data_IF_461580747554
#
_entry.id   IF_461580747554
#
_cell.length_a   1.000
_cell.length_b   1.000
_cell.length_c   1.000
_cell.angle_alpha   90.00
_cell.angle_beta   90.00
_cell.angle_gamma   90.00
#
_symmetry.space_group_name_H-M   'P 1'
#
loop_
_entity.id
_entity.type
_entity.pdbx_description
1 polymer ?
#
# COMPACT_ATOMS: atom_id res chain seq x y z
N UNK A 1 1.99 -33.78 -0.37
CA UNK A 1 2.34 -32.64 0.19
C UNK A 1 2.00 -31.53 -0.54
N UNK A 2 1.74 -31.20 0.44
CA UNK A 2 1.48 -29.52 -0.38
C UNK A 2 2.55 -28.34 -0.33
N UNK A 3 3.33 -28.33 -1.59
CA UNK A 3 4.39 -27.35 -1.50
C UNK A 3 4.51 -26.22 -0.93
N UNK A 4 5.23 -25.83 0.11
CA UNK A 4 5.30 -25.01 1.07
C UNK A 4 5.21 -23.84 -0.11
N UNK A 5 4.41 -23.05 0.66
CA UNK A 5 4.37 -21.43 -0.56
C UNK A 5 5.60 -20.77 -0.59
N UNK A 6 5.91 -20.18 -1.71
CA UNK A 6 7.40 -19.16 -1.88
C UNK A 6 7.11 -18.25 -1.66
N UNK A 7 6.17 -17.72 -0.80
CA UNK A 7 5.74 -16.58 0.20
C UNK A 7 4.58 -16.56 0.94
N UNK A 8 4.41 -15.91 1.56
CA UNK A 8 3.27 -15.38 2.38
C UNK A 8 2.29 -14.51 1.92
N UNK A 9 1.07 -14.90 1.24
CA UNK A 9 -0.14 -14.32 0.13
C UNK A 9 -0.71 -13.78 1.41
N UNK A 10 -1.41 -12.42 0.71
CA UNK A 10 -2.52 -12.34 1.84
C UNK A 10 -3.86 -12.71 1.51
N UNK A 11 -4.05 -13.49 0.49
CA UNK A 11 -5.70 -14.26 0.02
C UNK A 11 -5.38 -15.63 1.71
N UNK A 12 -4.20 -15.92 1.40
CA UNK A 12 -4.07 -17.27 2.69
C UNK A 12 -4.08 -16.31 4.16
N UNK A 13 -3.57 -15.21 4.30
CA UNK A 13 -3.69 -14.57 5.90
C UNK A 13 -5.22 -14.04 6.29
N UNK A 14 -5.83 -13.97 5.22
CA UNK A 14 -7.28 -13.46 5.68
C UNK A 14 -8.18 -14.84 5.70
N UNK A 15 -7.72 -15.84 5.62
CA UNK A 15 -8.65 -17.48 6.09
C UNK A 15 -7.94 -17.08 7.09
N UNK A 16 -7.57 -16.30 7.86
CA UNK A 16 -7.12 -16.52 9.57
C UNK A 16 -7.95 -15.90 10.23
N UNK A 17 -8.63 -14.83 9.81
CA UNK A 17 -10.23 -14.19 10.30
C UNK A 17 -11.26 -14.66 10.17
N UNK A 18 -11.68 -15.06 8.76
CA UNK A 18 -12.74 -14.45 8.01
C UNK A 18 -12.54 -16.28 7.42
N UNK A 19 -13.89 -17.13 7.48
CA UNK A 19 -14.28 -18.41 6.71
C UNK A 19 -14.55 -18.09 5.34
N UNK A 20 -15.15 -17.13 4.92
CA UNK A 20 -15.47 -16.99 3.78
C UNK A 20 -14.26 -15.91 2.75
N UNK A 21 -14.70 -15.66 1.48
CA UNK A 21 -13.71 -14.78 0.74
C UNK A 21 -14.05 -13.21 1.05
N UNK A 22 -13.03 -12.69 1.40
CA UNK A 22 -13.01 -11.13 1.71
C UNK A 22 -12.35 -10.57 0.13
N UNK A 23 -12.93 -9.10 -0.10
CA UNK A 23 -12.34 -8.02 -1.01
C UNK A 23 -12.52 -6.41 -0.95
N UNK A 24 -11.03 -6.25 -0.57
CA UNK A 24 -11.24 -4.52 -0.57
C UNK A 24 -12.28 -3.92 -1.72
N UNK A 25 -12.46 -3.30 -0.83
CA UNK A 25 -13.10 -1.98 -1.71
C UNK A 25 -12.80 -0.47 -1.45
N UNK A 26 -11.95 -0.48 -2.44
CA UNK A 26 -11.41 1.47 -2.21
C UNK A 26 -12.53 2.09 -2.47
N UNK A 27 -12.09 3.60 -0.83
CA UNK A 27 -13.25 4.39 -0.97
C UNK A 27 -12.01 5.81 -0.79
N UNK A 28 -12.75 7.33 -1.58
CA UNK A 28 -12.54 8.43 -1.35
C UNK A 28 -13.16 9.10 -0.55
N UNK A 29 -12.85 9.37 0.76
CA UNK A 29 -13.83 9.94 1.78
C UNK A 29 -14.01 11.46 1.83
N UNK A 30 -12.90 12.06 1.01
CA UNK A 30 -12.70 13.45 0.53
C UNK A 30 -11.84 14.12 1.68
N UNK A 31 -10.55 12.76 2.08
CA UNK A 31 -9.35 13.90 3.02
C UNK A 31 -8.48 14.28 2.36
N UNK A 32 -7.90 15.25 2.80
CA UNK A 32 -6.49 16.03 2.27
C UNK A 32 -4.93 14.97 2.86
N UNK A 33 -4.33 15.94 2.30
CA UNK A 33 -3.11 15.65 2.92
C UNK A 33 -2.21 16.49 3.25
N UNK A 34 -1.45 16.46 4.46
CA UNK A 34 -0.84 17.91 4.82
C UNK A 34 0.69 18.42 4.34
N UNK A 35 1.00 17.73 3.30
CA UNK A 35 2.10 18.08 2.26
C UNK A 35 1.44 18.97 1.11
N UNK A 36 0.20 18.75 1.02
CA UNK A 36 -0.59 19.41 -0.30
C UNK A 36 -1.53 20.66 0.27
N UNK A 37 -1.87 20.79 1.31
CA UNK A 37 -3.07 21.83 2.05
C UNK A 37 -1.99 23.17 2.63
N UNK A 38 -0.55 22.98 2.80
CA UNK A 38 0.07 23.83 3.19
C UNK A 38 0.48 23.58 4.67
N UNK A 39 0.09 22.63 5.71
CA UNK A 39 0.28 22.22 6.89
C UNK A 39 1.56 21.64 7.74
N UNK A 40 2.15 21.27 6.31
CA UNK A 40 3.34 20.52 6.41
C UNK A 40 4.33 20.52 5.15
N UNK A 41 3.52 21.09 3.59
CA UNK A 41 4.48 21.22 2.60
C UNK A 41 3.03 21.60 1.93
N UNK A 42 3.44 21.95 0.30
CA UNK A 42 3.28 22.26 -1.12
C UNK A 42 2.91 21.51 -2.17
N UNK A 43 2.08 20.65 -3.02
CA UNK A 43 2.33 20.11 -3.96
C UNK A 43 2.28 18.67 -3.96
N UNK A 44 2.10 18.52 -2.75
CA UNK A 44 2.40 16.74 -2.10
C UNK A 44 3.94 16.16 -2.81
N UNK A 45 3.88 14.58 -2.93
CA UNK A 45 4.37 13.73 -2.97
C UNK A 45 4.47 13.97 -4.43
N UNK A 46 6.32 14.08 -5.11
CA UNK A 46 6.86 13.95 -6.63
C UNK A 46 5.95 13.45 -7.06
N UNK A 47 5.82 12.14 -7.12
CA UNK A 47 4.98 11.22 -7.74
C UNK A 47 4.00 11.09 -7.67
N UNK A 48 2.88 11.88 -6.86
CA UNK A 48 1.60 11.56 -6.17
C UNK A 48 0.62 12.29 -7.48
N UNK A 49 -0.13 11.58 -7.67
CA UNK A 49 -1.64 11.58 -8.61
C UNK A 49 -2.86 10.61 -7.71
N UNK A 50 -3.59 10.93 -7.13
CA UNK A 50 -4.23 10.08 -6.70
C UNK A 50 -5.88 9.53 -7.30
N UNK A 51 -5.75 10.63 -8.62
CA UNK A 51 -6.71 10.05 -9.55
C UNK A 51 -6.53 8.70 -9.97
N UNK A 52 -5.31 7.77 -9.90
CA UNK A 52 -4.81 6.44 -10.38
C UNK A 52 -5.38 5.47 -9.24
N UNK A 53 -6.02 5.97 -8.32
CA UNK A 53 -6.49 5.00 -7.44
C UNK A 53 -7.77 4.76 -7.25
N UNK A 54 -8.71 6.06 -7.56
CA UNK A 54 -9.92 6.03 -7.96
C UNK A 54 -10.72 5.80 -8.80
N UNK A 55 -11.02 3.94 -8.92
CA UNK A 55 -12.64 3.64 -9.66
C UNK A 55 -13.31 4.09 -9.44
N UNK A 56 -14.30 4.16 -10.57
CA UNK A 56 -15.24 5.15 -11.36
C UNK A 56 -16.62 5.55 -10.43
N UNK A 57 -16.49 4.48 -8.90
CA UNK A 57 -17.58 4.35 -8.02
C UNK A 57 -16.96 5.18 -6.73
N UNK A 58 -15.54 5.38 -7.10
CA UNK A 58 -14.83 6.02 -5.57
C UNK A 58 -14.82 7.65 -6.26
N UNK A 59 -15.84 8.39 -5.77
CA UNK A 59 -16.03 9.86 -5.88
C UNK A 59 -16.27 10.06 -4.39
N UNK A 60 -15.73 11.33 -4.22
CA UNK A 60 -15.71 12.82 -2.93
C UNK A 60 -17.31 13.23 -3.02
N UNK A 61 -17.70 12.67 -3.92
CA UNK A 61 -19.39 13.55 -3.77
C UNK A 61 -20.66 12.68 -3.41
N UNK A 62 -19.64 11.02 -3.30
CA UNK A 62 -20.54 10.40 -2.65
C UNK A 62 -20.72 9.95 -1.52
N UNK A 63 -21.52 9.67 -0.38
CA UNK A 63 -21.56 8.73 0.59
C UNK A 63 -20.87 7.61 0.47
N UNK A 64 -19.96 7.41 1.85
CA UNK A 64 -19.23 6.22 2.11
C UNK A 64 -20.34 5.30 1.23
N UNK A 65 -21.37 5.33 1.98
CA UNK A 65 -22.11 4.11 2.25
C UNK A 65 -22.71 3.28 0.52
N UNK A 66 -22.42 4.77 -0.20
CA UNK A 66 -23.33 4.22 -1.55
C UNK A 66 -21.67 3.87 -2.62
N UNK A 67 -20.84 4.82 -2.06
CA UNK A 67 -19.52 3.80 -2.54
C UNK A 67 -19.31 2.87 -2.37
N UNK A 68 -19.30 2.12 -1.19
CA UNK A 68 -18.90 0.86 -0.91
C UNK A 68 -20.92 -0.09 -1.83
N UNK A 69 -21.77 0.14 -1.92
CA UNK A 69 -22.63 -0.60 -2.53
C UNK A 69 -22.43 -0.61 -3.70
N UNK A 70 -21.62 0.26 -4.47
CA UNK A 70 -21.45 0.50 -5.86
C UNK A 70 -20.24 -0.64 -6.13
N UNK A 71 -19.69 -0.46 -5.09
CA UNK A 71 -18.36 -1.36 -5.42
C UNK A 71 -18.73 -2.66 -4.36
N UNK A 72 -19.13 -3.42 -4.12
CA UNK A 72 -19.91 -4.81 -4.43
C UNK A 72 -20.72 -5.35 -5.15
N UNK A 73 -21.37 -4.12 -5.83
CA UNK A 73 -22.08 -4.38 -7.63
C UNK A 73 -20.99 -4.67 -8.53
N UNK A 74 -19.83 -3.80 -8.19
CA UNK A 74 -18.95 -4.40 -9.14
C UNK A 74 -18.22 -5.38 -8.96
N UNK A 75 -17.75 -6.17 -7.75
CA UNK A 75 -16.89 -7.55 -7.51
C UNK A 75 -17.93 -8.54 -7.68
N UNK A 76 -19.66 -8.22 -7.24
CA UNK A 76 -20.67 -9.50 -7.14
C UNK A 76 -20.53 -10.86 -8.36
N UNK A 77 -20.26 -9.95 -9.29
CA UNK A 77 -20.49 -10.96 -10.89
C UNK A 77 -19.19 -12.21 -10.42
N UNK A 78 -18.42 -12.03 -9.29
CA UNK A 78 -17.36 -13.10 -9.32
C UNK A 78 -17.46 -14.12 -8.26
N UNK A 79 -18.48 -13.72 -6.90
CA UNK A 79 -18.25 -14.36 -5.93
C UNK A 79 -19.61 -13.81 -4.63
N UNK A 80 -20.73 -14.82 -5.07
CA UNK A 80 -21.86 -14.16 -4.41
C UNK A 80 -22.18 -13.93 -2.84
N UNK A 81 -20.79 -14.56 -2.10
CA UNK A 81 -21.21 -14.67 -0.59
C UNK A 81 -19.57 -14.02 -0.01
N UNK A 82 -19.46 -13.08 -0.79
CA UNK A 82 -18.00 -12.61 -0.74
C UNK A 82 -18.52 -11.36 0.37
N UNK A 83 -17.40 -11.20 1.24
CA UNK A 83 -17.75 -9.98 2.19
C UNK A 83 -16.38 -8.73 2.42
N UNK A 84 -17.10 -7.70 2.51
CA UNK A 84 -15.81 -6.58 2.34
C UNK A 84 -14.74 -6.01 3.30
N UNK A 85 -13.47 -5.60 2.78
CA UNK A 85 -12.94 -4.99 3.93
C UNK A 85 -13.19 -3.01 2.88
N UNK A 86 -13.86 -2.09 4.16
CA UNK A 86 -13.72 -0.95 3.37
C UNK A 86 -12.49 -0.50 3.56
N UNK A 87 -12.04 0.15 2.32
CA UNK A 87 -10.26 0.27 2.26
C UNK A 87 -10.52 2.09 1.81
N UNK A 88 -10.16 2.94 2.67
CA UNK A 88 -9.77 3.96 2.91
C UNK A 88 -8.21 4.40 2.14
N UNK A 89 -8.47 4.64 0.66
CA UNK A 89 -6.99 4.72 -0.08
C UNK A 89 -6.67 6.20 -0.59
N UNK A 90 -7.42 6.86 -0.69
CA UNK A 90 -7.15 8.09 -1.27
C UNK A 90 -6.41 9.16 -0.16
N UNK A 91 -5.63 9.57 -0.38
CA UNK A 91 -5.09 10.86 0.38
C UNK A 91 -4.30 10.23 1.42
N UNK A 92 -4.84 11.17 2.82
CA UNK A 92 -3.86 10.53 4.29
C UNK A 92 -5.40 10.50 4.95
N UNK A 93 -5.82 9.49 5.29
CA UNK A 93 -7.15 9.04 5.95
C UNK A 93 -7.30 8.94 7.15
N UNK A 94 -6.18 9.63 7.97
CA UNK A 94 -6.13 9.90 9.53
C UNK A 94 -5.93 11.27 9.58
N UNK A 95 -5.70 11.86 8.82
CA UNK A 95 -5.80 13.80 8.97
C UNK A 95 -7.19 14.17 8.73
N UNK A 96 -7.37 14.58 10.04
CA UNK A 96 -8.52 15.30 10.17
C UNK A 96 -9.00 15.35 11.65
N UNK A 97 -10.42 16.25 11.75
CA UNK A 97 -10.87 16.44 13.34
C UNK A 97 -11.48 14.88 13.58
N UNK A 98 -11.25 14.47 14.88
CA UNK A 98 -11.43 12.98 15.15
C UNK A 98 -12.96 12.56 14.84
N UNK A 99 -14.04 13.42 15.66
CA UNK A 99 -15.66 13.37 15.62
C UNK A 99 -15.55 13.27 13.67
N UNK A 100 -15.04 13.51 12.78
CA UNK A 100 -15.50 13.52 11.67
C UNK A 100 -14.85 12.50 11.14
N UNK A 101 -13.20 11.80 10.97
CA UNK A 101 -12.63 10.83 11.16
C UNK A 101 -14.07 9.51 11.50
N UNK A 102 -14.27 9.21 12.85
CA UNK A 102 -15.12 8.38 13.67
C UNK A 102 -16.00 8.36 12.71
N UNK A 103 -16.75 9.46 12.38
CA UNK A 103 -18.66 9.03 11.37
C UNK A 103 -18.47 8.29 10.11
N UNK A 104 -17.05 8.52 9.20
CA UNK A 104 -16.75 8.23 8.23
C UNK A 104 -16.29 6.67 7.93
N UNK A 105 -15.32 6.49 9.26
CA UNK A 105 -15.21 4.88 9.72
C UNK A 105 -16.19 3.75 10.11
N UNK A 106 -17.05 4.69 11.09
CA UNK A 106 -18.65 3.92 11.52
C UNK A 106 -19.58 3.81 10.44
N UNK A 107 -19.70 5.07 9.64
CA UNK A 107 -20.56 5.21 8.49
C UNK A 107 -20.18 3.68 7.33
N UNK A 108 -18.63 3.73 6.97
CA UNK A 108 -17.97 2.28 6.53
C UNK A 108 -18.45 1.19 6.99
N UNK A 109 -18.98 0.78 8.33
CA UNK A 109 -18.90 -0.47 9.08
C UNK A 109 -20.15 -1.00 9.32
N UNK A 110 -21.30 0.09 9.13
CA UNK A 110 -22.67 0.31 9.32
C UNK A 110 -23.35 -0.62 8.01
N UNK A 111 -22.52 -0.51 6.71
CA UNK A 111 -22.52 -1.15 5.38
C UNK A 111 -22.53 -2.81 5.44
N UNK A 112 -23.94 -3.01 4.94
CA UNK A 112 -23.79 -4.90 5.55
C UNK A 112 -23.15 -5.61 4.42
N UNK A 113 -22.37 -6.24 5.21
CA UNK A 113 -21.25 -7.46 4.40
C UNK A 113 -20.11 -6.80 4.65
N UNK A 114 -19.31 -5.76 5.01
CA UNK A 114 -18.72 -5.03 5.35
C UNK A 114 -18.40 -5.50 6.85
N UNK A 115 -16.78 -6.17 6.67
CA UNK A 115 -16.22 -6.94 7.99
C UNK A 115 -15.01 -6.67 8.64
N UNK A 116 -14.89 -5.10 7.78
CA UNK A 116 -13.77 -4.54 8.84
C UNK A 116 -13.24 -3.41 7.94
N UNK A 117 -11.94 -2.69 8.63
CA UNK A 117 -11.45 -1.23 7.51
C UNK A 117 -10.35 -1.77 7.32
N UNK A 118 -9.68 -1.50 6.22
CA UNK A 118 -8.38 -1.23 5.94
C UNK A 118 -7.90 0.45 6.28
N UNK A 119 -6.74 1.16 6.57
CA UNK A 119 -6.98 2.59 6.60
C UNK A 119 -5.45 3.10 5.91
N UNK A 120 -5.57 3.41 4.97
CA UNK A 120 -4.11 4.09 4.05
C UNK A 120 -3.48 5.03 4.80
N UNK A 121 -2.65 5.50 5.47
CA UNK A 121 -2.47 6.65 5.93
C UNK A 121 -0.83 7.04 5.50
N UNK A 122 -0.33 8.45 6.40
CA UNK A 122 0.94 8.92 6.29
C UNK A 122 1.59 8.60 7.84
N UNK A 123 2.50 8.88 7.97
CA UNK A 123 3.36 7.51 9.25
C UNK A 123 3.45 8.76 10.47
N UNK A 124 3.42 9.98 9.65
CA UNK A 124 3.29 11.41 10.16
C UNK A 124 1.95 11.72 10.62
N UNK A 125 0.90 11.16 10.60
CA UNK A 125 -0.74 11.51 10.50
C UNK A 125 -1.47 10.60 11.49
N UNK A 126 -0.64 9.77 12.66
CA UNK A 126 -1.31 9.28 13.31
C UNK A 126 -1.18 9.79 14.84
N UNK A 127 -2.00 10.89 15.58
CA UNK A 127 -2.14 11.12 16.78
C UNK A 127 -2.68 10.36 17.77
N UNK A 128 -2.26 10.32 18.93
CA UNK A 128 -3.09 9.97 20.33
C UNK A 128 -4.52 9.44 20.25
N UNK A 129 -5.05 10.14 20.32
CA UNK A 129 -6.17 10.29 20.55
C UNK A 129 -7.24 9.70 19.17
N UNK A 130 -6.66 9.39 18.07
CA UNK A 130 -7.10 8.78 16.88
C UNK A 130 -6.30 7.16 17.15
N UNK A 131 -5.03 6.90 17.63
CA UNK A 131 -4.71 5.82 18.32
C UNK A 131 -5.50 4.78 18.99
N UNK A 132 -6.05 5.63 20.30
CA UNK A 132 -6.77 5.42 20.96
C UNK A 132 -8.27 4.83 21.12
N UNK A 133 -8.97 5.55 20.18
CA UNK A 133 -9.95 4.86 19.27
C UNK A 133 -10.27 3.76 18.54
N UNK A 134 -8.88 3.79 17.46
CA UNK A 134 -8.57 2.98 16.48
C UNK A 134 -8.25 1.48 17.40
N UNK A 135 -7.31 1.94 18.37
CA UNK A 135 -7.20 0.24 19.54
C UNK A 135 -8.76 -0.14 20.26
N UNK A 136 -9.84 0.82 20.49
CA UNK A 136 -10.63 0.25 20.59
C UNK A 136 -11.67 -0.31 19.17
N UNK A 137 -11.45 0.01 18.69
CA UNK A 137 -12.50 -0.18 17.47
C UNK A 137 -12.02 -1.55 17.17
N UNK A 138 -10.49 -1.56 16.87
CA UNK A 138 -9.81 -3.23 16.83
C UNK A 138 -10.29 -4.30 17.51
N UNK A 139 -10.82 -3.84 19.10
CA UNK A 139 -11.33 -5.33 19.61
C UNK A 139 -12.69 -5.70 18.99
N UNK A 140 -13.19 -5.13 17.87
CA UNK A 140 -14.89 -5.46 17.35
C UNK A 140 -15.02 -5.81 16.35
N UNK A 141 -13.58 -5.16 15.28
CA UNK A 141 -13.55 -5.67 13.73
C UNK A 141 -12.23 -5.75 13.58
N UNK A 142 -11.81 -6.14 12.38
CA UNK A 142 -10.75 -6.33 11.75
C UNK A 142 -10.41 -5.05 11.21
N UNK A 143 -9.33 -4.69 12.05
CA UNK A 143 -8.68 -3.42 11.52
C UNK A 143 -7.35 -3.61 10.88
N UNK A 144 -7.01 -2.83 9.56
CA UNK A 144 -5.52 -3.10 9.48
C UNK A 144 -5.01 -1.29 8.97
N UNK A 145 -3.98 -0.86 9.58
CA UNK A 145 -3.65 0.42 9.29
C UNK A 145 -2.25 -0.01 8.79
N UNK A 146 -2.35 0.84 6.84
CA UNK A 146 -1.09 0.85 5.73
C UNK A 146 -0.63 2.23 5.85
N UNK A 147 0.29 1.97 5.80
CA UNK A 147 1.62 3.13 6.14
C UNK A 147 2.21 3.59 5.07
N UNK A 148 2.07 4.70 4.14
CA UNK A 148 2.76 4.99 2.84
C UNK A 148 4.43 5.03 3.74
N UNK A 149 4.94 3.88 3.62
CA UNK A 149 6.33 4.49 4.07
C UNK A 149 7.47 4.76 2.83
N UNK A 150 7.01 4.70 1.52
CA UNK A 150 8.08 4.64 0.26
C UNK A 150 9.42 4.09 -0.10
N UNK A 151 9.98 4.52 0.87
CA UNK A 151 11.50 3.99 1.15
C UNK A 151 12.19 4.42 2.36
N UNK A 152 13.10 3.27 2.68
CA UNK A 152 14.00 3.68 4.10
C UNK A 152 14.72 4.71 4.20
N UNK A 153 14.90 5.47 3.05
CA UNK A 153 16.23 6.13 3.00
C UNK A 153 15.73 7.38 3.33
N UNK A 154 16.15 8.40 3.85
CA UNK A 154 15.80 9.62 4.72
C UNK A 154 16.55 10.91 3.21
N UNK A 155 17.53 9.97 2.35
CA UNK A 155 17.70 10.87 1.03
C UNK A 155 16.71 10.60 0.10
N UNK A 156 16.02 9.46 -0.48
CA UNK A 156 15.21 9.08 -1.58
C UNK A 156 13.75 10.16 -0.89
N UNK A 157 13.34 9.71 0.24
CA UNK A 157 12.36 10.57 0.78
C UNK A 157 11.96 12.10 0.85
N UNK A 158 13.39 12.32 1.01
CA UNK A 158 13.54 14.45 0.85
C UNK A 158 13.56 14.33 -0.76
N UNK A 159 14.07 13.56 -1.22
CA UNK A 159 13.94 13.18 -2.92
C UNK A 159 12.59 13.61 -3.92
N UNK A 160 12.18 12.69 -3.19
CA UNK A 160 10.54 12.58 -3.20
C UNK A 160 9.40 13.59 -2.85
N UNK A 161 9.62 15.05 -2.04
CA UNK A 161 9.58 15.07 -0.94
C UNK A 161 8.07 15.12 0.25
N UNK A 162 8.61 13.60 0.59
CA UNK A 162 8.08 12.78 1.63
C UNK A 162 7.43 13.93 2.62
N UNK A 163 8.19 14.72 3.03
CA UNK A 163 7.97 15.72 4.18
C UNK A 163 7.97 15.26 5.77
N UNK A 164 8.49 13.58 5.67
CA UNK A 164 9.15 12.97 7.02
C UNK A 164 9.46 11.82 6.74
N UNK A 165 10.93 11.34 7.65
CA UNK A 165 11.80 10.64 7.51
C UNK A 165 11.47 9.46 8.10
N UNK A 166 12.09 8.43 7.75
CA UNK A 166 12.07 6.71 7.96
C UNK A 166 11.68 6.65 9.51
N UNK A 167 12.63 7.34 10.82
CA UNK A 167 12.59 7.37 11.94
C UNK A 167 10.89 7.68 11.91
N UNK A 168 10.43 8.99 11.63
CA UNK A 168 9.01 8.91 11.83
C UNK A 168 7.92 7.25 11.84
N UNK A 169 8.16 6.96 10.13
CA UNK A 169 7.82 5.43 10.27
C UNK A 169 7.76 4.42 11.44
N UNK A 170 8.78 4.28 11.69
CA UNK A 170 9.41 3.48 12.95
C UNK A 170 8.45 3.64 13.68
N UNK A 171 8.71 4.83 14.51
CA UNK A 171 7.54 5.26 15.24
C UNK A 171 6.05 5.29 15.49
N UNK A 172 5.71 5.52 13.84
CA UNK A 172 4.54 5.44 14.04
C UNK A 172 3.63 3.74 13.77
N UNK A 173 4.89 2.71 13.20
CA UNK A 173 4.25 1.00 13.12
C UNK A 173 4.51 0.68 14.72
N UNK A 174 5.50 1.03 15.51
CA UNK A 174 5.99 0.85 16.46
C UNK A 174 4.55 0.94 17.36
N UNK A 175 4.52 2.05 18.00
CA UNK A 175 2.93 2.68 18.16
C UNK A 175 1.65 2.38 17.70
N UNK A 176 1.81 1.63 16.17
CA UNK A 176 0.60 0.79 16.24
C UNK A 176 0.02 0.02 16.69
N UNK A 177 1.10 -1.35 16.09
CA UNK A 177 1.17 -2.31 16.66
C UNK A 177 1.15 -2.42 18.48
N UNK A 178 1.56 -1.31 19.15
CA UNK A 178 1.61 -1.80 20.34
C UNK A 178 0.06 -1.60 21.04
N UNK A 179 -0.48 -1.03 20.27
CA UNK A 179 -2.01 -1.02 20.43
C UNK A 179 -2.57 -2.49 19.88
N UNK A 180 -2.08 -3.55 19.32
CA UNK A 180 -2.61 -4.55 18.77
C UNK A 180 -3.48 -4.47 17.47
N UNK A 181 -3.03 -3.28 16.77
CA UNK A 181 -3.64 -2.99 15.67
C UNK A 181 -2.52 -3.56 14.56
N UNK A 182 -2.70 -4.51 13.63
CA UNK A 182 -2.10 -5.10 12.38
C UNK A 182 -1.92 -3.83 11.60
N UNK A 183 -0.28 -3.60 11.04
CA UNK A 183 0.29 -2.49 10.31
C UNK A 183 0.51 -3.26 9.39
N UNK A 184 0.15 -2.71 7.84
CA UNK A 184 1.11 -2.71 7.16
C UNK A 184 1.68 -1.76 6.12
N UNK A 185 2.66 -1.91 5.29
CA UNK A 185 3.69 -0.88 4.79
C UNK A 185 3.42 -1.10 2.98
N UNK A 186 3.74 0.36 2.76
CA UNK A 186 3.40 0.68 1.46
C UNK A 186 5.25 0.99 0.61
N UNK A 187 5.76 0.28 -0.41
CA UNK A 187 6.87 0.79 -0.70
C UNK A 187 6.73 1.23 -2.20
N UNK A 188 7.77 1.98 -2.79
CA UNK A 188 7.51 2.19 -4.11
C UNK A 188 9.55 1.61 -4.40
N UNK A 189 9.67 0.52 -5.95
CA UNK A 189 10.92 0.23 -6.03
C UNK A 189 11.32 1.03 -7.25
N UNK A 190 12.30 1.70 -6.79
CA UNK A 190 13.15 2.29 -8.39
C UNK A 190 12.73 3.98 -8.16
N UNK A 191 12.56 4.41 -7.02
CA UNK A 191 12.74 5.83 -6.76
C UNK A 191 13.90 6.21 -7.71
N UNK A 192 13.81 7.56 -7.74
CA UNK A 192 15.29 8.15 -8.25
C UNK A 192 16.16 7.87 -7.20
N UNK A 193 17.86 7.98 -7.85
CA UNK A 193 18.87 7.50 -6.93
C UNK A 193 18.87 6.80 -6.21
N UNK A 194 18.30 5.62 -6.18
CA UNK A 194 18.43 4.34 -5.37
C UNK A 194 18.76 3.17 -6.52
N UNK A 195 19.83 2.76 -6.15
CA UNK A 195 20.41 1.35 -6.74
C UNK A 195 19.94 0.25 -6.63
N UNK A 196 20.16 -1.03 -7.22
CA UNK A 196 19.45 -2.37 -7.14
C UNK A 196 19.81 -2.73 -5.37
N UNK A 197 21.11 -2.91 -5.15
CA UNK A 197 21.54 -2.60 -3.44
C UNK A 197 20.54 -2.11 -3.07
N UNK A 198 20.48 -0.63 -3.09
CA UNK A 198 20.21 0.16 -1.85
C UNK A 198 18.61 -0.09 -1.98
N UNK A 199 17.76 -0.47 -2.89
CA UNK A 199 16.22 -1.19 -2.71
C UNK A 199 16.29 -2.20 -2.22
N UNK A 200 16.69 -3.56 -2.25
CA UNK A 200 17.20 -4.90 -1.62
C UNK A 200 17.89 -4.56 -0.16
N UNK A 201 18.47 -3.38 0.28
CA UNK A 201 19.12 -3.45 1.72
C UNK A 201 17.30 -2.69 2.33
N UNK A 202 16.65 -2.36 2.00
CA UNK A 202 15.38 -1.97 2.45
C UNK A 202 14.23 -2.75 3.19
N UNK A 203 14.51 -4.30 2.46
CA UNK A 203 13.97 -5.24 2.97
C UNK A 203 14.35 -5.50 4.70
N UNK A 204 15.73 -5.24 4.76
CA UNK A 204 16.02 -5.57 6.25
C UNK A 204 15.66 -4.58 7.34
N UNK A 205 15.89 -3.34 6.74
CA UNK A 205 14.75 -2.43 7.56
C UNK A 205 13.15 -2.38 8.00
N UNK A 206 12.61 -3.22 6.75
CA UNK A 206 11.16 -3.49 6.90
C UNK A 206 11.05 -4.54 8.13
N UNK A 207 11.95 -5.15 7.86
CA UNK A 207 12.19 -6.67 8.57
C UNK A 207 11.98 -6.55 9.96
N UNK A 208 12.60 -5.10 10.40
CA UNK A 208 12.76 -5.05 12.21
C UNK A 208 11.60 -4.24 12.44
N UNK A 209 10.89 -3.66 11.55
CA UNK A 209 9.68 -3.68 11.99
C UNK A 209 8.36 -4.47 12.03
N UNK A 210 7.41 -4.17 13.18
CA UNK A 210 6.25 -4.89 13.80
C UNK A 210 5.38 -5.09 12.29
N UNK A 211 5.89 -5.23 11.10
CA UNK A 211 4.43 -5.28 9.90
C UNK A 211 4.05 -6.37 10.04
N UNK A 212 2.75 -6.74 9.42
CA UNK A 212 2.28 -7.70 9.21
C UNK A 212 2.01 -7.49 7.49
N UNK A 213 1.78 -6.41 6.61
CA UNK A 213 1.47 -7.40 5.53
C UNK A 213 2.48 -5.44 4.92
N UNK A 214 2.89 -6.28 3.43
CA UNK A 214 3.77 -5.37 3.02
C UNK A 214 3.21 -5.14 1.26
N UNK A 215 2.73 -4.08 0.69
CA UNK A 215 3.11 -3.81 -0.63
C UNK A 215 3.94 -3.21 -1.02
N UNK A 216 4.31 -3.70 -1.86
CA UNK A 216 5.37 -3.07 -3.02
C UNK A 216 5.05 -3.04 -4.57
N UNK A 217 5.46 -1.69 -5.22
CA UNK A 217 5.09 -1.62 -6.58
C UNK A 217 6.20 -0.46 -7.17
N UNK A 218 6.61 -0.98 -8.40
CA UNK A 218 7.22 -0.28 -9.09
C UNK A 218 6.80 1.06 -9.11
N UNK A 219 8.16 1.94 -9.35
CA UNK A 219 8.25 3.21 -9.59
C UNK A 219 6.87 3.32 -11.15
N UNK A 220 6.10 4.89 -10.98
CA UNK A 220 5.17 4.46 -12.27
C UNK A 220 5.31 6.34 -12.48
N UNK A 221 5.59 6.72 -13.76
CA UNK A 221 5.63 8.11 -13.88
C UNK A 221 4.13 8.64 -14.67
N UNK A 222 3.30 9.07 -13.69
CA UNK A 222 2.38 9.96 -14.12
C UNK A 222 1.99 11.38 -14.53
N UNK A 223 0.84 11.22 -15.38
CA UNK A 223 0.91 12.27 -16.08
C UNK A 223 0.37 13.28 -14.93
N UNK A 224 0.56 15.14 -15.41
CA UNK A 224 0.31 15.70 -14.04
C UNK A 224 0.81 15.46 -12.86
N UNK A 225 2.02 14.99 -12.73
CA UNK A 225 3.05 14.95 -11.45
C UNK A 225 4.24 15.83 -11.76
N UNK A 226 4.85 16.32 -11.02
CA UNK A 226 5.80 16.63 -10.77
C UNK A 226 7.31 16.41 -11.03
N UNK A 227 7.07 14.71 -10.65
CA UNK A 227 7.65 13.66 -11.35
C UNK A 227 8.09 13.46 -12.51
N UNK A 228 6.92 13.69 -13.38
CA UNK A 228 6.51 13.38 -14.80
C UNK A 228 7.56 14.07 -15.57
N UNK A 229 7.57 16.19 -15.06
CA UNK A 229 8.41 16.83 -15.48
C UNK A 229 9.53 16.94 -15.56
N UNK A 230 9.88 16.33 -14.06
CA UNK A 230 11.69 16.07 -13.72
C UNK A 230 11.84 15.11 -15.01
N UNK A 231 11.27 13.79 -14.99
CA UNK A 231 11.75 13.20 -16.45
C UNK A 231 11.55 13.18 -17.87
N UNK A 232 10.88 14.60 -18.33
CA UNK A 232 11.17 14.98 -19.77
C UNK A 232 12.26 15.80 -19.68
N UNK A 233 12.31 16.68 -18.74
CA UNK A 233 13.53 17.41 -18.49
C UNK A 233 15.21 16.62 -18.59
N UNK A 234 15.15 15.24 -17.79
CA UNK A 234 16.39 14.07 -16.91
C UNK A 234 16.15 13.22 -16.76
N UNK A 235 15.71 12.35 -17.92
CA UNK A 235 15.12 11.09 -18.15
C UNK A 235 16.58 10.28 -17.22
N UNK A 236 18.00 10.75 -18.13
CA UNK A 236 19.05 9.72 -17.42
C UNK A 236 18.99 10.16 -15.83
N UNK A 237 18.17 10.46 -15.16
CA UNK A 237 18.05 10.27 -13.28
C UNK A 237 17.33 9.37 -13.14
N UNK A 238 16.60 8.71 -13.80
CA UNK A 238 15.49 7.36 -13.69
C UNK A 238 15.81 6.19 -14.56
N UNK A 239 15.92 5.30 -13.80
CA UNK A 239 16.12 3.84 -13.76
C UNK A 239 14.27 3.16 -14.14
N UNK A 240 13.90 3.08 -14.89
CA UNK A 240 12.79 2.42 -15.44
C UNK A 240 13.26 1.18 -15.67
N UNK A 241 12.49 0.01 -14.70
CA UNK A 241 13.10 -1.17 -14.84
C UNK A 241 11.98 -1.60 -16.41
N UNK A 242 12.52 -2.80 -16.93
CA UNK A 242 11.44 -3.83 -17.97
C UNK A 242 11.29 -4.68 -16.95
N UNK A 243 10.29 -5.57 -17.46
CA UNK A 243 9.67 -6.69 -16.10
C UNK A 243 10.53 -7.38 -16.29
N UNK A 244 11.32 -8.07 -16.59
CA UNK A 244 12.34 -9.22 -15.86
C UNK A 244 12.93 -8.69 -15.16
N UNK A 245 14.05 -7.60 -15.39
CA UNK A 245 14.33 -6.79 -14.41
C UNK A 245 13.72 -6.50 -12.99
N UNK A 246 12.81 -5.79 -12.88
CA UNK A 246 11.96 -5.94 -12.00
C UNK A 246 11.10 -7.25 -11.25
N UNK A 247 11.22 -8.19 -12.39
CA UNK A 247 10.78 -9.90 -11.31
C UNK A 247 12.08 -10.01 -10.61
N UNK A 248 13.30 -10.11 -11.17
CA UNK A 248 14.45 -10.45 -10.42
C UNK A 248 14.99 -9.68 -9.35
N UNK A 249 14.78 -8.25 -9.18
CA UNK A 249 14.71 -7.59 -8.13
C UNK A 249 13.56 -7.90 -6.98
N UNK A 250 11.92 -8.08 -7.09
CA UNK A 250 11.45 -8.52 -6.17
C UNK A 250 11.83 -9.90 -6.30
N UNK A 251 12.20 -10.90 -6.36
CA UNK A 251 12.32 -12.02 -5.90
C UNK A 251 13.93 -11.97 -5.25
N UNK A 252 14.73 -10.78 -5.65
CA UNK A 252 16.25 -10.90 -4.63
C UNK A 252 15.58 -9.78 -3.35
N UNK A 253 14.48 -9.23 -3.39
CA UNK A 253 13.69 -8.31 -2.26
C UNK A 253 13.08 -9.25 -1.26
N UNK A 254 12.33 -10.17 -1.68
CA UNK A 254 11.39 -10.98 -1.01
C UNK A 254 12.26 -11.89 -0.41
N UNK A 255 13.36 -12.40 -0.71
CA UNK A 255 14.84 -13.33 -0.42
C UNK A 255 15.47 -12.83 0.93
N UNK A 256 14.95 -11.41 1.17
CA UNK A 256 15.72 -10.48 2.39
C UNK A 256 14.73 -10.32 3.20
N UNK A 257 13.84 -10.53 2.65
CA UNK A 257 12.54 -10.10 4.34
C UNK A 257 12.34 -10.75 4.93
N UNK A 258 11.70 -10.74 6.22
CA UNK A 258 11.22 -11.63 7.31
C UNK A 258 9.98 -12.58 6.43
N UNK A 259 10.35 -13.77 7.19
CA UNK A 259 9.20 -14.98 6.56
C UNK A 259 7.96 -14.67 6.80
N UNK A 260 7.62 -14.01 7.94
CA UNK A 260 6.37 -13.83 8.44
C UNK A 260 5.59 -12.64 7.80
N UNK A 261 6.20 -11.66 7.44
CA UNK A 261 5.61 -10.48 6.42
C UNK A 261 4.64 -11.07 5.19
N UNK A 262 3.34 -10.68 5.32
CA UNK A 262 2.57 -10.92 4.49
C UNK A 262 2.46 -10.31 3.05
N UNK A 263 2.46 -10.79 1.58
CA UNK A 263 3.22 -9.97 1.06
C UNK A 263 1.06 -9.58 -0.35
N UNK A 264 1.09 -8.71 0.05
CA UNK A 264 -0.07 -8.46 -0.55
C UNK A 264 -0.39 -8.35 -2.30
N UNK A 265 1.02 -7.39 -2.98
CA UNK A 265 1.15 -7.22 -4.55
C UNK A 265 2.42 -6.57 -5.03
N UNK A 266 2.73 -6.87 -5.71
CA UNK A 266 4.38 -6.76 -5.98
C UNK A 266 4.34 -5.78 -7.22
N UNK A 267 3.09 -4.93 -7.87
CA UNK A 267 2.86 -4.12 -8.80
C UNK A 267 1.71 -3.04 -8.52
N UNK A 268 1.75 -1.81 -9.57
CA UNK A 268 0.62 -0.88 -9.02
C UNK A 268 -0.08 -0.78 -10.85
N UNK A 269 -1.33 -0.67 -11.18
CA UNK A 269 -1.55 -0.42 -12.22
C UNK A 269 -2.31 1.07 -12.24
N UNK A 270 -1.76 1.74 -12.85
CA UNK A 270 -2.40 3.06 -13.27
C UNK A 270 -3.59 2.79 -14.45
N UNK A 271 -4.61 3.76 -14.50
CA UNK A 271 -4.62 4.27 -16.04
C UNK A 271 -4.21 4.69 -17.16
N UNK A 272 -4.74 4.13 -18.14
CA UNK A 272 -3.19 4.03 -19.78
C UNK A 272 -3.11 5.58 -19.77
N UNK A 273 -4.28 5.99 -20.04
CA UNK A 273 -4.46 7.89 -20.60
C UNK A 273 -3.41 8.58 -19.52
N UNK A 274 -2.88 8.24 -18.34
CA UNK A 274 -2.22 8.79 -16.77
C UNK A 274 -1.00 8.34 -17.07
N UNK A 275 -0.91 6.66 -17.78
CA UNK A 275 0.41 6.09 -17.14
C UNK A 275 1.42 6.64 -18.45
N UNK A 276 2.53 7.40 -18.08
CA UNK A 276 3.73 7.59 -18.87
C UNK A 276 4.86 6.66 -19.02
N UNK A 277 5.54 6.17 -17.82
CA UNK A 277 6.47 5.15 -17.81
C UNK A 277 6.05 4.05 -16.86
N UNK A 278 6.61 3.03 -16.51
CA UNK A 278 6.94 2.14 -17.58
C UNK A 278 5.55 1.27 -17.88
N UNK A 279 5.52 1.38 -18.88
CA UNK A 279 3.85 -0.03 -19.44
C UNK A 279 4.13 -0.71 -19.89
N UNK A 280 4.13 -2.16 -19.20
CA UNK A 280 4.39 -3.43 -19.34
C UNK A 280 3.18 -4.08 -20.12
N UNK A 281 2.01 -3.75 -19.79
CA UNK A 281 0.88 -4.34 -20.57
C UNK A 281 0.38 -5.25 -19.56
N UNK A 282 1.00 -5.51 -18.41
CA UNK A 282 0.79 -6.53 -17.29
C UNK A 282 -0.04 -6.54 -16.46
N UNK A 283 -1.31 -7.84 -16.33
CA UNK A 283 -1.90 -7.28 -15.17
C UNK A 283 -1.25 -8.31 -14.01
N UNK A 284 -1.40 -7.79 -12.79
CA UNK A 284 -1.20 -7.92 -11.37
C UNK A 284 -0.63 -9.23 -11.33
N UNK A 285 -2.15 -10.26 -11.64
CA UNK A 285 -1.72 -12.07 -11.48
C UNK A 285 -1.09 -12.74 -12.50
N UNK A 286 -0.61 -12.07 -13.71
CA UNK A 286 0.79 -12.27 -14.28
C UNK A 286 1.80 -12.01 -14.49
N UNK A 287 2.09 -10.74 -14.11
CA UNK A 287 3.23 -10.75 -12.92
C UNK A 287 3.55 -11.43 -11.55
N UNK A 288 2.75 -11.68 -11.35
CA UNK A 288 2.68 -12.67 -10.35
C UNK A 288 3.32 -13.78 -10.64
N UNK A 289 2.83 -14.37 -11.61
CA UNK A 289 2.95 -15.69 -11.86
C UNK A 289 4.48 -15.77 -12.36
N UNK A 290 5.12 -14.54 -13.52
CA UNK A 290 6.42 -14.36 -13.35
C UNK A 290 7.65 -14.49 -12.16
N UNK A 291 6.71 -13.60 -11.54
CA UNK A 291 7.40 -14.19 -10.36
C UNK A 291 7.47 -15.53 -9.49
N UNK A 292 6.53 -15.98 -9.22
CA UNK A 292 6.61 -17.08 -8.92
C UNK A 292 7.64 -18.83 -9.90
N UNK A 293 7.51 -18.04 -11.02
CA UNK A 293 8.38 -18.90 -11.69
C UNK A 293 9.60 -18.50 -11.58
N UNK A 294 9.81 -17.49 -11.51
CA UNK A 294 11.47 -17.09 -11.16
C UNK A 294 12.07 -17.68 -10.24
N UNK A 295 11.13 -17.50 -8.77
CA UNK A 295 11.79 -18.17 -7.58
C UNK A 295 11.74 -19.59 -7.70
N UNK A 296 10.58 -20.15 -8.39
CA UNK A 296 11.01 -21.55 -8.52
C UNK A 296 12.56 -21.62 -9.85
N UNK A 297 12.44 -21.39 -10.64
CA UNK A 297 14.30 -21.06 -11.18
C UNK A 297 15.06 -21.22 -10.33
N UNK A 298 15.06 -20.26 -9.76
CA UNK A 298 16.54 -19.99 -8.52
C UNK A 298 16.54 -20.53 -7.24
N UNK A 299 15.24 -21.40 -6.83
CA UNK A 299 15.18 -22.65 -5.70
C UNK A 299 14.77 -21.28 -4.51
N UNK A 300 14.45 -20.33 -4.83
CA UNK A 300 14.12 -18.69 -4.02
C UNK A 300 12.85 -18.90 -3.47
N UNK A 301 13.12 -18.43 -2.19
CA UNK A 301 11.59 -18.24 -1.12
C UNK A 301 11.90 -17.25 -0.28
N UNK A 302 10.72 -16.56 0.20
CA UNK A 302 10.61 -15.56 1.11
C UNK A 302 11.58 -15.93 2.48
N UNK A 303 12.30 -14.70 2.31
CA UNK A 303 13.39 -14.90 3.98
C UNK A 303 14.71 -16.22 3.64
N UNK A 304 14.37 -16.67 2.44
CA UNK A 304 16.19 -17.46 2.28
C UNK A 304 17.47 -16.66 2.42
N UNK A 305 17.51 -15.20 2.21
CA UNK A 305 18.27 -14.76 2.66
C UNK A 305 18.48 -14.08 4.41
N UNK A 306 17.24 -13.72 5.13
CA UNK A 306 16.94 -12.43 5.67
C UNK A 306 18.04 -12.98 6.85
N UNK A 307 18.59 -12.44 7.24
CA UNK A 307 19.53 -12.85 8.39
C UNK A 307 19.10 -11.31 9.84
N UNK A 308 18.80 -12.08 10.52
CA UNK A 308 18.17 -11.43 12.14
C UNK A 308 19.31 -10.63 12.87
#
# INVERSE_FOLDING_TARGET
MSATPLYNEFPSFLKRYFPYKVQKISLNAGFTCPNRDGSKGYGGCTYCNNQTFNPDYCRTEKPIALQLEEGKRFFAHKYPEMKYLAYFQAYTNTYGELESLKRKYEEALAVDGVVGLVIGTRPDCMPDDLLRYLENLNKHTFLLVEYGIESTRDETLRRINRGHTFQVTVNAVERTDACGILTGGHVILGLPGETHRNIVAQAKDLSRLPLTTLKMHQLQLIRGTRMALEYERNPEDFHLFNVDEYVDLVVDYVEHLRPDIVLERFVSQSPKELLIAPDWGLKNYEFNHRVQKRMKELDAYQGKKYEM
#
